data_IF_007039645490
#
_entry.id   IF_007039645490
#
_cell.length_a   1.000
_cell.length_b   1.000
_cell.length_c   1.000
_cell.angle_alpha   90.00
_cell.angle_beta   90.00
_cell.angle_gamma   90.00
#
_symmetry.space_group_name_H-M   'P 1'
#
loop_
_entity.id
_entity.type
_entity.pdbx_description
1 polymer ?
#
# COMPACT_ATOMS: atom_id res chain seq x y z
N UNK A 1 6.15 1.95 -17.60
CA UNK A 1 5.94 0.56 -16.16
C UNK A 1 6.25 1.38 -15.26
N UNK A 2 4.74 0.88 -14.55
CA UNK A 2 4.39 1.11 -13.26
C UNK A 2 5.06 0.41 -12.66
N UNK A 3 6.11 0.97 -11.17
CA UNK A 3 6.67 0.06 -11.13
C UNK A 3 5.59 -0.40 -9.29
N UNK A 4 5.96 -1.43 -8.77
CA UNK A 4 5.35 -1.86 -7.71
C UNK A 4 6.18 -1.91 -6.38
N UNK A 5 5.64 -1.81 -5.57
CA UNK A 5 6.34 -1.24 -4.01
C UNK A 5 5.30 -2.04 -2.82
N UNK A 6 5.87 -2.56 -2.07
CA UNK A 6 4.94 -2.44 -0.55
C UNK A 6 5.55 -1.85 0.11
N UNK A 7 4.45 -0.75 0.70
CA UNK A 7 4.77 -0.02 1.95
C UNK A 7 4.31 -0.81 3.17
N UNK A 8 5.00 -0.60 3.97
CA UNK A 8 5.53 -1.31 5.46
C UNK A 8 5.54 -0.26 6.48
N UNK A 9 4.33 -0.27 7.49
CA UNK A 9 4.29 0.98 8.69
C UNK A 9 4.41 -0.73 9.90
N UNK A 10 5.60 -0.26 10.49
CA UNK A 10 6.14 -1.46 11.75
C UNK A 10 6.49 -0.68 13.17
N UNK A 11 5.27 -0.77 13.52
CA UNK A 11 5.25 -0.35 14.92
C UNK A 11 6.10 -1.52 16.03
N UNK A 12 6.39 -0.95 17.36
CA UNK A 12 6.73 -2.41 17.96
C UNK A 12 5.65 -3.40 18.79
N UNK A 13 4.23 -3.23 18.59
CA UNK A 13 3.35 -4.05 18.70
C UNK A 13 2.59 -4.56 17.51
N UNK A 14 2.30 -3.30 16.44
CA UNK A 14 1.29 -4.01 15.46
C UNK A 14 2.50 -3.32 14.00
N UNK A 15 1.97 -4.22 12.87
CA UNK A 15 2.51 -4.72 11.63
C UNK A 15 1.05 -4.38 10.59
N UNK A 16 1.39 -3.68 9.22
CA UNK A 16 0.40 -3.05 8.25
C UNK A 16 1.20 -3.23 7.32
N UNK A 17 0.82 -3.97 6.16
CA UNK A 17 1.61 -3.84 5.18
C UNK A 17 0.52 -3.81 3.80
N UNK A 18 1.40 -3.28 2.85
CA UNK A 18 0.23 -2.84 2.05
C UNK A 18 1.06 -2.79 0.37
N UNK A 19 0.32 -3.45 -0.33
CA UNK A 19 0.95 -3.49 -1.90
C UNK A 19 0.31 -2.35 -2.90
N UNK A 20 0.85 -2.07 -3.24
CA UNK A 20 1.42 -0.43 -4.64
C UNK A 20 1.66 -0.58 -5.90
N UNK A 21 0.92 -0.06 -6.71
CA UNK A 21 1.37 -0.09 -8.11
C UNK A 21 1.13 1.24 -8.51
N UNK A 22 1.92 2.31 -8.40
CA UNK A 22 2.20 3.73 -8.66
C UNK A 22 1.33 4.27 -7.37
N UNK A 23 0.29 4.82 -8.12
CA UNK A 23 -0.27 5.46 -6.50
C UNK A 23 -1.49 4.82 -6.12
N UNK A 24 -1.67 3.68 -6.75
CA UNK A 24 -2.95 2.79 -6.63
C UNK A 24 -2.99 1.28 -5.69
N UNK A 25 -3.24 1.95 -4.40
CA UNK A 25 -3.52 0.50 -3.06
C UNK A 25 -4.28 -0.65 -3.62
N UNK A 26 -3.56 -1.61 -3.63
CA UNK A 26 -4.25 -2.99 -3.59
C UNK A 26 -4.41 -3.58 -2.12
N UNK A 27 -5.59 -4.00 -1.62
CA UNK A 27 -6.14 -4.59 -0.33
C UNK A 27 -6.92 -5.86 -0.75
N UNK A 28 -6.65 -6.78 -0.50
CA UNK A 28 -7.60 -7.90 -0.49
C UNK A 28 -8.83 -7.62 -0.93
N UNK A 29 -8.84 -7.75 -2.66
CA UNK A 29 -10.43 -7.40 -3.18
C UNK A 29 -10.49 -6.51 -3.26
N UNK A 30 -10.03 -5.21 -2.66
CA UNK A 30 -10.68 -3.47 -3.16
C UNK A 30 -9.00 -3.05 -3.66
N UNK A 31 -9.47 -2.01 -4.85
CA UNK A 31 -8.51 -1.01 -5.23
C UNK A 31 -8.88 0.37 -4.85
N UNK A 32 -8.06 1.31 -4.16
CA UNK A 32 -8.35 2.15 -3.75
C UNK A 32 -6.95 3.28 -4.38
N UNK A 33 -7.42 4.21 -4.96
CA UNK A 33 -6.22 5.30 -5.14
C UNK A 33 -6.01 6.03 -3.82
N UNK A 34 -4.89 5.97 -3.96
CA UNK A 34 -3.93 6.84 -2.44
C UNK A 34 -4.23 8.10 -2.96
N UNK A 35 -4.56 8.65 -2.02
CA UNK A 35 -4.89 10.39 -2.31
C UNK A 35 -3.18 10.78 -0.97
N UNK A 36 -2.73 11.92 -1.66
CA UNK A 36 -1.53 12.08 -1.40
C UNK A 36 -2.18 13.08 -0.30
N UNK A 37 -1.55 13.29 0.61
CA UNK A 37 -2.40 14.39 1.83
C UNK A 37 -0.62 15.36 1.60
#
# INVERSE_FOLDING_TARGET
MTARYIAIDWGSTNLRAWLYQGDHCWTAGNQKQASRA
#
